data_IF_899771112870
#
_entry.id   IF_899771112870
#
_cell.length_a   1.000
_cell.length_b   1.000
_cell.length_c   1.000
_cell.angle_alpha   90.00
_cell.angle_beta   90.00
_cell.angle_gamma   90.00
#
_symmetry.space_group_name_H-M   'P 1'
#
loop_
_entity.id
_entity.type
_entity.pdbx_description
1 polymer ?
#
# COMPACT_ATOMS: atom_id res chain seq x y z
N UNK A 1 -10.31 -3.25 -12.47
CA UNK A 1 -9.54 -3.20 -11.28
C UNK A 1 -8.82 -4.37 -11.06
N UNK A 2 -7.35 -4.47 -10.93
CA UNK A 2 -6.54 -5.31 -10.77
C UNK A 2 -5.71 -5.38 -9.35
N UNK A 3 -5.82 -6.01 -8.11
CA UNK A 3 -4.58 -5.63 -7.16
C UNK A 3 -4.01 -6.60 -7.05
N UNK A 4 -2.71 -6.60 -6.53
CA UNK A 4 -2.19 -7.12 -6.35
C UNK A 4 -1.24 -7.22 -4.75
N UNK A 5 -0.71 -8.01 -4.41
CA UNK A 5 -1.15 -8.32 -3.05
C UNK A 5 0.50 -8.93 -2.51
N UNK A 6 1.57 -8.66 -2.10
CA UNK A 6 2.68 -8.78 -2.15
C UNK A 6 3.58 -9.20 -0.72
N UNK A 7 3.67 -10.74 -0.36
CA UNK A 7 4.32 -10.40 1.62
C UNK A 7 4.98 -11.23 1.26
N UNK A 8 5.79 -11.52 2.26
CA UNK A 8 7.46 -12.33 2.49
C UNK A 8 6.90 -14.05 1.73
N UNK A 9 5.80 -14.11 1.63
CA UNK A 9 5.80 -15.77 1.27
C UNK A 9 4.75 -15.87 -0.36
N UNK A 10 3.97 -15.24 -0.48
CA UNK A 10 3.09 -15.36 -1.57
C UNK A 10 2.75 -13.86 -2.38
N UNK A 11 2.06 -14.39 -3.28
CA UNK A 11 1.56 -13.17 -4.49
C UNK A 11 -0.03 -13.40 -4.48
N UNK A 12 -0.69 -12.52 -3.85
CA UNK A 12 -2.13 -13.14 -4.31
C UNK A 12 -2.69 -11.61 -5.57
N UNK A 13 -3.53 -11.86 -6.57
CA UNK A 13 -3.92 -11.43 -7.47
C UNK A 13 -5.37 -11.33 -7.96
N UNK A 14 -5.86 -10.63 -6.98
CA UNK A 14 -7.53 -10.22 -7.57
C UNK A 14 -8.05 -9.27 -8.42
N UNK A 15 -9.20 -10.00 -9.14
CA UNK A 15 -9.63 -9.27 -10.50
C UNK A 15 -11.18 -9.01 -10.16
N UNK A 16 -11.59 -7.58 -10.18
CA UNK A 16 -12.73 -7.50 -10.05
C UNK A 16 -13.16 -5.95 -10.44
N UNK A 17 -14.64 -5.52 -9.81
CA UNK A 17 -15.08 -4.14 -10.17
C UNK A 17 -15.45 -3.33 -8.71
N UNK A 18 -15.32 -2.56 -8.66
CA UNK A 18 -16.26 -1.58 -7.14
C UNK A 18 -17.63 -0.56 -7.88
N UNK A 19 -18.49 -1.06 -7.35
CA UNK A 19 -19.09 0.04 -8.06
C UNK A 19 -20.43 -0.18 -6.87
N UNK A 20 -21.08 1.28 -6.38
CA UNK A 20 -22.03 1.44 -5.78
C UNK A 20 -21.95 0.74 -4.31
N UNK A 21 -21.06 1.04 -3.70
CA UNK A 21 -20.18 0.27 -2.32
C UNK A 21 -20.39 -1.11 -2.49
N UNK A 22 -20.04 -1.87 -3.37
CA UNK A 22 -19.96 -3.24 -3.57
C UNK A 22 -19.00 -4.06 -4.00
N UNK A 23 -18.22 -4.90 -3.76
CA UNK A 23 -17.41 -5.24 -4.62
C UNK A 23 -17.70 -6.73 -5.44
N UNK A 24 -17.06 -7.01 -7.10
CA UNK A 24 -17.67 -8.06 -7.27
C UNK A 24 -16.18 -8.34 -8.06
N UNK A 25 -15.65 -9.85 -7.86
CA UNK A 25 -14.55 -10.30 -7.42
C UNK A 25 -15.05 -11.14 -8.83
N UNK A 26 -13.97 -11.08 -10.09
CA UNK A 26 -13.87 -11.68 -11.13
C UNK A 26 -12.77 -13.21 -11.07
N UNK A 27 -11.80 -12.90 -10.17
CA UNK A 27 -10.97 -13.48 -10.13
C UNK A 27 -9.93 -13.19 -9.18
N UNK A 28 -9.33 -14.90 -8.62
CA UNK A 28 -8.79 -15.18 -7.39
C UNK A 28 -7.69 -15.90 -7.84
N UNK A 29 -6.02 -14.98 -8.43
CA UNK A 29 -4.98 -15.86 -8.11
C UNK A 29 -3.95 -16.05 -7.12
N UNK A 30 -3.07 -16.97 -7.01
CA UNK A 30 -2.20 -17.53 -5.69
C UNK A 30 -1.07 -17.99 -6.62
N UNK A 31 -0.27 -17.06 -5.64
CA UNK A 31 1.15 -18.03 -6.06
C UNK A 31 1.82 -18.04 -5.01
N UNK A 32 1.82 -19.38 -4.47
CA UNK A 32 2.95 -19.86 -3.17
C UNK A 32 4.13 -20.01 -3.54
N UNK A 33 5.09 -18.74 -2.50
CA UNK A 33 6.55 -19.26 -2.37
C UNK A 33 7.18 -18.02 -3.43
N UNK A 34 7.03 -16.86 -2.80
CA UNK A 34 7.91 -15.42 -2.97
C UNK A 34 9.20 -15.85 -2.27
N UNK A 35 9.30 -17.34 -1.39
CA UNK A 35 10.71 -17.46 -0.51
C UNK A 35 12.13 -16.75 -1.21
N UNK A 36 12.88 -16.21 -0.51
CA UNK A 36 13.87 -15.29 -1.16
C UNK A 36 13.66 -14.29 -2.19
N UNK A 37 12.89 -13.83 -2.52
CA UNK A 37 12.54 -13.10 -3.30
C UNK A 37 12.26 -11.68 -2.80
N UNK A 38 11.48 -11.82 -1.84
CA UNK A 38 10.96 -10.43 -0.86
C UNK A 38 11.66 -11.24 0.76
N UNK A 39 12.24 -9.81 1.63
CA UNK A 39 12.29 -10.31 3.07
C UNK A 39 12.12 -9.16 3.74
N UNK A 40 11.59 -9.44 4.24
CA UNK A 40 10.83 -8.48 5.45
C UNK A 40 10.09 -6.98 4.47
N UNK A 41 9.33 -7.39 3.37
CA UNK A 41 8.99 -6.73 2.79
C UNK A 41 10.20 -5.60 1.33
N UNK A 42 11.65 -5.91 1.87
CA UNK A 42 12.19 -5.01 0.66
C UNK A 42 12.61 -6.73 -0.24
N UNK A 43 12.40 -6.15 -1.70
CA UNK A 43 13.31 -7.29 -2.87
C UNK A 43 14.02 -6.87 -3.01
N UNK A 44 14.40 -8.54 -2.67
CA UNK A 44 16.44 -9.07 -2.43
C UNK A 44 16.62 -9.78 -3.71
N UNK A 45 15.04 -10.04 -4.83
CA UNK A 45 15.89 -10.89 -6.00
C UNK A 45 14.79 -10.34 -6.45
N UNK A 46 15.03 -9.32 -7.53
CA UNK A 46 14.08 -8.91 -8.52
C UNK A 46 13.41 -9.70 -9.74
N UNK A 47 14.84 -10.27 -10.28
CA UNK A 47 14.43 -11.16 -11.70
C UNK A 47 13.71 -12.04 -11.22
N UNK A 48 13.75 -12.94 -10.14
CA UNK A 48 13.11 -13.75 -9.60
C UNK A 48 11.48 -13.12 -9.36
N UNK A 49 11.61 -12.12 -8.81
CA UNK A 49 10.06 -11.94 -8.72
C UNK A 49 9.31 -11.34 -9.88
N UNK A 50 10.24 -10.59 -10.88
CA UNK A 50 9.76 -10.55 -11.88
C UNK A 50 9.42 -11.63 -12.78
N UNK A 51 9.91 -12.85 -12.60
CA UNK A 51 9.65 -14.09 -13.95
C UNK A 51 8.18 -14.52 -13.29
N UNK A 52 8.18 -14.60 -11.20
CA UNK A 52 6.62 -15.35 -10.86
C UNK A 52 5.97 -13.79 -11.54
N UNK A 53 6.04 -12.87 -11.32
CA UNK A 53 4.76 -11.83 -11.69
C UNK A 53 4.54 -12.02 -13.65
N UNK A 54 5.23 -12.16 -14.07
CA UNK A 54 4.96 -12.37 -15.40
C UNK A 54 4.18 -13.63 -16.01
N UNK A 55 5.03 -14.75 -15.17
CA UNK A 55 4.03 -15.66 -15.87
C UNK A 55 2.79 -16.02 -15.02
N UNK A 56 2.26 -15.63 -13.84
CA UNK A 56 0.92 -15.11 -13.29
C UNK A 56 0.10 -14.01 -14.57
N UNK A 57 0.87 -12.70 -15.00
CA UNK A 57 0.19 -12.08 -15.79
C UNK A 57 0.21 -12.55 -17.63
N UNK A 58 1.02 -13.87 -18.12
CA UNK A 58 0.85 -13.91 -19.48
C UNK A 58 -0.63 -15.68 -19.08
N UNK A 59 -0.45 -16.39 -18.16
CA UNK A 59 -1.15 -17.39 -17.70
C UNK A 59 -2.45 -16.86 -18.10
N UNK A 60 -2.80 -16.09 -16.76
CA UNK A 60 -4.21 -15.58 -16.65
C UNK A 60 -4.58 -14.44 -17.88
N UNK A 61 -3.82 -14.04 -18.26
CA UNK A 61 -4.47 -13.00 -19.28
C UNK A 61 -4.38 -11.54 -18.73
N UNK A 62 -4.35 -11.42 -17.57
CA UNK A 62 -4.09 -10.25 -16.75
C UNK A 62 -4.16 -8.66 -17.68
N UNK A 63 -4.87 -7.54 -17.10
CA UNK A 63 -4.78 -6.43 -17.79
C UNK A 63 -3.63 -5.83 -17.14
N UNK A 64 -2.86 -5.05 -18.09
CA UNK A 64 -1.60 -4.39 -18.20
C UNK A 64 -2.08 -2.76 -17.16
N UNK A 65 -3.15 -2.00 -17.01
CA UNK A 65 -3.09 -1.02 -16.92
C UNK A 65 -4.38 -1.22 -15.13
N UNK A 66 -4.50 -0.45 -14.23
CA UNK A 66 -5.45 0.10 -13.49
C UNK A 66 -4.73 -1.06 -12.25
N UNK A 67 -3.71 -0.96 -12.44
CA UNK A 67 -2.82 -2.31 -10.88
C UNK A 67 -2.88 -1.43 -9.91
N UNK A 68 -3.73 -2.10 -8.73
CA UNK A 68 -3.12 -1.40 -7.21
C UNK A 68 -2.52 -2.21 -6.47
N UNK A 69 -1.26 -1.82 -5.84
CA UNK A 69 -0.10 -2.78 -5.21
C UNK A 69 -0.57 -2.82 -3.57
N UNK A 70 -0.39 -3.95 -3.47
CA UNK A 70 -0.57 -3.42 -1.59
C UNK A 70 0.96 -4.05 -0.83
N UNK A 71 1.53 -3.93 -0.49
CA UNK A 71 2.46 -4.37 0.04
C UNK A 71 2.51 -4.74 1.66
N UNK A 72 2.65 -6.03 2.00
CA UNK A 72 2.77 -6.25 3.15
C UNK A 72 4.38 -6.06 3.83
N UNK A 73 4.69 -5.06 5.01
CA UNK A 73 6.12 -4.88 4.90
C UNK A 73 6.19 -4.21 6.48
N UNK A 74 7.07 -4.40 7.55
CA UNK A 74 6.98 -4.05 8.77
C UNK A 74 8.07 -2.63 8.60
N UNK A 75 8.79 -2.54 7.33
CA UNK A 75 9.33 -1.45 7.69
C UNK A 75 8.36 0.40 7.35
N UNK A 76 6.78 -0.38 7.30
CA UNK A 76 5.91 0.53 7.43
C UNK A 76 5.32 1.16 8.46
N UNK A 77 5.30 2.53 8.88
CA UNK A 77 4.92 2.84 10.44
C UNK A 77 3.58 3.39 10.04
N UNK A 78 2.68 2.90 11.33
CA UNK A 78 1.24 3.19 11.25
C UNK A 78 1.20 3.81 12.37
N UNK A 79 0.11 4.51 12.81
CA UNK A 79 -0.86 5.62 14.00
C UNK A 79 -1.23 6.26 13.39
N UNK A 80 -2.61 6.20 14.96
CA UNK A 80 -3.65 7.57 14.99
C UNK A 80 -2.85 8.35 15.34
N UNK A 81 -3.53 9.38 14.47
CA UNK A 81 -3.01 10.84 14.97
C UNK A 81 -4.12 12.05 14.66
N UNK A 82 -4.64 12.58 15.78
CA UNK A 82 -5.43 14.07 15.63
C UNK A 82 -4.79 15.16 14.58
N UNK A 83 -5.46 15.25 13.94
CA UNK A 83 -4.67 16.51 13.18
C UNK A 83 -5.83 17.62 12.89
N UNK A 84 -5.22 18.71 12.55
CA UNK A 84 -6.44 19.79 12.04
C UNK A 84 -6.89 19.68 10.79
N UNK A 85 -7.88 20.08 10.52
CA UNK A 85 -8.60 20.35 9.38
C UNK A 85 -7.19 20.86 8.29
N UNK A 86 -6.22 20.69 7.49
CA UNK A 86 -5.70 21.17 6.24
C UNK A 86 -5.50 20.97 5.08
N UNK A 87 -4.87 21.55 3.97
CA UNK A 87 -4.95 21.43 2.79
C UNK A 87 -3.81 19.75 2.82
N UNK A 88 -3.39 19.28 1.54
CA UNK A 88 -2.76 18.06 1.36
C UNK A 88 -1.44 18.19 1.58
N UNK A 89 -0.58 19.73 0.95
CA UNK A 89 0.22 19.93 1.60
C UNK A 89 0.70 20.26 2.83
N UNK A 90 -0.02 20.79 3.61
CA UNK A 90 0.07 21.18 5.09
C UNK A 90 -0.01 20.02 5.83
N UNK A 91 -0.85 18.61 5.28
CA UNK A 91 -0.99 18.07 6.05
C UNK A 91 0.43 17.04 5.84
N UNK A 92 0.66 16.89 4.45
CA UNK A 92 2.08 16.16 4.11
C UNK A 92 3.55 16.74 5.60
N UNK A 93 3.40 17.78 5.72
CA UNK A 93 4.27 18.97 6.47
C UNK A 93 3.76 18.46 7.63
N UNK A 94 2.97 18.24 8.38
CA UNK A 94 2.28 18.08 9.65
C UNK A 94 3.14 16.47 9.85
N UNK A 95 2.73 15.20 9.36
CA UNK A 95 2.99 14.31 9.22
C UNK A 95 4.22 14.22 9.64
N UNK A 96 4.94 14.75 8.29
CA UNK A 96 6.50 14.64 8.87
C UNK A 96 7.30 14.74 10.11
N UNK A 97 6.22 15.88 11.03
CA UNK A 97 7.19 15.95 12.57
C UNK A 97 6.23 14.76 12.96
N UNK A 98 4.74 14.55 12.61
CA UNK A 98 4.91 13.26 13.49
C UNK A 98 5.27 11.76 13.37
N UNK A 99 6.16 12.11 12.60
CA UNK A 99 6.72 10.70 12.26
C UNK A 99 8.45 10.67 12.70
N UNK A 100 8.88 11.83 13.24
CA UNK A 100 10.49 12.33 13.27
C UNK A 100 11.01 11.10 14.18
N UNK A 101 10.34 10.73 15.20
CA UNK A 101 10.61 9.86 16.62
C UNK A 101 11.38 7.92 15.73
N UNK A 102 11.03 8.13 13.76
CA UNK A 102 10.56 6.67 13.34
C UNK A 102 11.81 6.96 12.64
N UNK A 103 13.30 7.27 13.43
CA UNK A 103 14.68 7.56 12.28
C UNK A 103 15.08 5.99 11.94
N UNK A 104 14.36 5.19 11.27
CA UNK A 104 14.68 4.39 10.46
C UNK A 104 14.01 3.96 8.68
N UNK A 105 13.72 5.31 8.70
CA UNK A 105 12.86 5.64 7.37
C UNK A 105 13.64 6.01 6.55
N UNK A 106 14.32 5.96 5.59
CA UNK A 106 15.02 7.04 5.03
C UNK A 106 14.07 7.34 3.90
N UNK A 107 14.50 8.48 3.97
CA UNK A 107 13.29 9.15 2.63
C UNK A 107 11.75 8.96 2.62
N UNK A 108 11.06 9.25 3.67
CA UNK A 108 9.88 8.73 3.89
C UNK A 108 8.91 9.16 3.42
N UNK A 109 7.74 8.52 2.67
CA UNK A 109 6.65 9.28 1.92
C UNK A 109 5.97 9.04 3.01
N UNK A 110 4.51 9.63 3.00
CA UNK A 110 3.39 10.15 4.18
C UNK A 110 2.10 9.70 3.20
N UNK A 111 1.29 8.70 4.27
CA UNK A 111 0.00 8.98 3.65
C UNK A 111 -0.87 8.64 4.57
N UNK A 112 -2.43 9.29 4.49
CA UNK A 112 -3.41 8.79 5.59
C UNK A 112 -4.57 8.53 5.37
N UNK A 113 -5.18 8.30 6.51
CA UNK A 113 -6.92 7.50 5.67
C UNK A 113 -8.02 8.42 7.29
N UNK A 114 -8.65 9.18 6.80
CA UNK A 114 -9.88 9.80 7.95
C UNK A 114 -10.40 8.50 8.29
N UNK A 115 -10.64 8.33 9.70
CA UNK A 115 -10.78 7.27 10.85
C UNK A 115 -12.72 7.85 10.96
N UNK A 116 -12.75 8.87 11.21
CA UNK A 116 -13.95 9.79 11.64
C UNK A 116 -14.60 10.47 9.90
N UNK A 117 -15.86 9.63 9.82
CA UNK A 117 -16.54 10.72 8.34
C UNK A 117 -15.85 12.42 7.81
N UNK A 118 -15.76 12.27 7.18
CA UNK A 118 -15.89 14.08 6.73
C UNK A 118 -17.13 14.44 7.56
N UNK A 119 -16.75 14.99 9.10
CA UNK A 119 -17.54 15.91 9.80
C UNK A 119 -16.71 17.50 9.14
N UNK A 120 -17.53 17.92 8.34
CA UNK A 120 -17.46 19.72 7.35
C UNK A 120 -16.81 20.36 8.71
N UNK A 121 -17.78 20.05 10.11
CA UNK A 121 -17.63 21.41 11.12
C UNK A 121 -16.75 20.61 11.63
N UNK A 122 -15.92 19.78 11.80
CA UNK A 122 -15.19 19.19 13.03
C UNK A 122 -13.83 20.25 12.69
N UNK A 123 -12.87 21.16 14.09
CA UNK A 123 -11.70 21.56 13.25
C UNK A 123 -10.53 20.43 13.46
N UNK A 124 -11.01 19.59 14.46
CA UNK A 124 -9.66 18.47 14.65
C UNK A 124 -10.67 17.05 14.34
N UNK A 125 -9.51 16.11 13.38
CA UNK A 125 -10.01 14.88 12.63
C UNK A 125 -9.09 13.97 13.42
N UNK A 126 -9.53 12.72 13.61
CA UNK A 126 -8.66 11.14 13.69
C UNK A 126 -8.00 11.00 12.33
N UNK A 127 -7.11 10.81 12.13
CA UNK A 127 -6.77 10.39 10.66
C UNK A 127 -5.85 9.10 11.38
N UNK A 128 -5.91 7.79 10.17
CA UNK A 128 -4.96 6.43 10.55
C UNK A 128 -3.85 6.77 9.22
N UNK A 129 -2.50 7.65 10.47
CA UNK A 129 -1.18 8.03 9.51
C UNK A 129 -0.32 6.69 8.99
N UNK A 130 0.44 6.72 8.53
CA UNK A 130 1.51 5.64 7.60
C UNK A 130 2.90 6.96 7.16
N UNK A 131 4.10 6.02 7.66
CA UNK A 131 5.34 6.93 7.08
C UNK A 131 5.76 5.27 6.25
N UNK A 132 6.34 5.53 4.70
CA UNK A 132 7.19 3.99 4.30
C UNK A 132 8.42 4.62 3.52
N UNK A 133 9.56 3.74 3.56
CA UNK A 133 10.00 4.00 2.51
C UNK A 133 9.60 4.20 1.05
N UNK A 134 10.38 5.64 0.54
CA UNK A 134 10.26 6.06 -1.02
C UNK A 134 10.40 4.84 -2.13
N UNK A 135 11.72 4.16 -1.78
CA UNK A 135 11.94 2.71 -2.89
C UNK A 135 10.95 1.86 -2.95
N UNK A 136 9.62 2.14 -2.30
CA UNK A 136 8.44 1.03 -2.62
C UNK A 136 7.57 1.60 -3.47
N UNK A 137 7.83 3.16 -3.48
CA UNK A 137 6.59 3.86 -4.42
C UNK A 137 6.91 4.40 -5.43
N UNK A 138 7.88 3.69 -6.36
CA UNK A 138 8.11 4.11 -7.91
C UNK A 138 7.86 3.12 -8.78
#
# INVERSE_FOLDING_TARGET
MLTVYLSNKYIRIVTGDHSSGKVNIRGMYYTIDTTGCLVNGSIVDEESLLELLREQWEVQNLPKKDVYLVLDSNQFTAKVVQVPVLNEKKMMEYLSREFTDVGRISNPVYGYFPLNGEDKKAKIRQVFAMAAPRDYTI
#
